data_IF_530875683483
#
_entry.id   IF_530875683483
#
_cell.length_a   1.000
_cell.length_b   1.000
_cell.length_c   1.000
_cell.angle_alpha   90.00
_cell.angle_beta   90.00
_cell.angle_gamma   90.00
#
_symmetry.space_group_name_H-M   'P 1'
#
loop_
_entity.id
_entity.type
_entity.pdbx_description
1 polymer ?
#
# COMPACT_ATOMS: atom_id res chain seq x y z
N UNK A 1 -7.09 -5.10 2.16
CA UNK A 1 -6.00 -5.25 0.72
C UNK A 1 -7.67 -6.24 -0.13
N UNK A 2 -6.94 -5.54 -1.54
CA UNK A 2 -7.52 -6.06 -2.56
C UNK A 2 -6.49 -6.34 -3.61
N UNK A 3 -6.00 -7.35 -3.74
CA UNK A 3 -5.18 -8.02 -5.28
C UNK A 3 -5.81 -8.27 -5.97
N UNK A 4 -6.12 -7.21 -6.62
CA UNK A 4 -7.58 -6.89 -7.99
C UNK A 4 -6.97 -7.64 -8.99
N UNK A 5 -5.85 -7.67 -9.47
CA UNK A 5 -5.39 -7.62 -10.96
C UNK A 5 -3.93 -8.54 -11.04
N UNK A 6 -2.99 -9.07 -12.09
CA UNK A 6 -1.74 -9.58 -11.98
C UNK A 6 -1.39 -8.47 -11.58
N UNK A 7 -1.37 -7.33 -11.43
CA UNK A 7 -0.16 -5.75 -11.22
C UNK A 7 -1.12 -5.02 -10.28
N UNK A 8 -2.15 -4.75 -10.11
CA UNK A 8 -2.72 -3.74 -9.21
C UNK A 8 -3.26 -4.47 -7.77
N UNK A 9 -2.73 -3.54 -6.72
CA UNK A 9 -3.34 -3.76 -5.14
C UNK A 9 -4.16 -2.19 -5.30
N UNK A 10 -5.64 -2.51 -4.30
CA UNK A 10 -6.47 -1.68 -3.88
C UNK A 10 -6.48 -1.58 -2.47
N UNK A 11 -6.15 -0.82 -1.55
CA UNK A 11 -6.06 -0.79 -0.16
C UNK A 11 -6.54 0.54 0.43
N UNK A 12 -7.32 0.53 1.35
CA UNK A 12 -8.12 1.46 2.53
C UNK A 12 -7.30 1.51 4.11
N UNK A 13 -6.94 2.16 4.27
CA UNK A 13 -6.34 2.16 6.08
C UNK A 13 -7.59 2.70 6.88
N UNK A 14 -7.77 2.20 7.99
CA UNK A 14 -9.04 2.00 8.81
C UNK A 14 -8.44 2.73 10.46
N UNK A 15 -7.47 2.83 10.22
CA UNK A 15 -7.11 2.71 11.56
C UNK A 15 -5.84 3.49 12.00
N UNK A 16 -5.59 4.32 12.94
CA UNK A 16 -3.59 4.59 12.87
C UNK A 16 -3.59 5.92 12.29
N UNK A 17 -2.46 6.66 12.09
CA UNK A 17 -2.12 7.82 11.83
C UNK A 17 -2.62 8.20 10.36
N UNK A 18 -2.94 7.15 9.49
CA UNK A 18 -3.19 7.22 7.90
C UNK A 18 -4.78 6.64 7.42
N UNK A 19 -5.68 6.51 8.85
CA UNK A 19 -7.08 6.66 8.41
C UNK A 19 -7.84 7.20 7.73
N UNK A 20 -8.57 6.64 7.05
CA UNK A 20 -9.20 7.44 5.78
C UNK A 20 -8.44 7.26 4.52
N UNK A 21 -7.01 6.76 4.57
CA UNK A 21 -6.20 6.81 3.29
C UNK A 21 -6.88 5.74 2.33
N UNK A 22 -7.14 6.12 0.94
CA UNK A 22 -7.66 5.08 0.35
C UNK A 22 -6.80 4.90 -1.18
N UNK A 23 -5.90 3.72 -1.56
CA UNK A 23 -4.65 3.84 -2.12
C UNK A 23 -4.72 2.43 -3.68
N UNK A 24 -4.42 2.94 -4.65
CA UNK A 24 -4.41 2.09 -5.72
C UNK A 24 -2.78 1.99 -6.34
N UNK A 25 -2.37 0.71 -6.52
CA UNK A 25 -0.63 0.64 -6.66
C UNK A 25 -0.68 -0.69 -7.80
N UNK A 26 0.44 0.04 -8.98
CA UNK A 26 1.23 -1.31 -9.14
C UNK A 26 1.94 -2.15 -8.13
N UNK A 27 1.56 -3.18 -8.25
CA UNK A 27 2.17 -4.27 -7.23
C UNK A 27 2.77 -5.37 -8.20
N UNK A 28 4.08 -6.06 -7.47
CA UNK A 28 4.95 -6.80 -8.17
C UNK A 28 4.55 -8.73 -7.18
N UNK A 29 4.01 -8.93 -7.55
CA UNK A 29 3.59 -10.39 -7.08
C UNK A 29 4.96 -11.47 -7.29
N UNK A 30 5.71 -11.98 -5.89
CA UNK A 30 6.41 -13.41 -6.22
C UNK A 30 5.82 -14.43 -5.35
N UNK A 31 5.42 -15.79 -5.69
CA UNK A 31 4.49 -16.45 -4.83
C UNK A 31 6.48 -17.41 -4.02
N UNK A 32 6.37 -17.54 -3.16
CA UNK A 32 7.78 -17.53 -1.76
C UNK A 32 7.54 -19.30 -2.02
N UNK A 33 6.59 -19.57 -1.61
CA UNK A 33 5.98 -21.30 -1.68
C UNK A 33 4.49 -21.45 -1.83
N UNK A 34 3.67 -22.86 -1.76
CA UNK A 34 2.24 -22.69 -1.91
C UNK A 34 1.46 -21.48 -0.71
N UNK A 35 0.59 -20.75 -1.31
CA UNK A 35 -0.30 -19.85 -0.04
C UNK A 35 0.78 -18.88 0.76
N UNK A 36 2.32 -19.18 0.49
CA UNK A 36 2.80 -17.69 0.90
C UNK A 36 3.20 -16.95 -0.32
N UNK A 37 2.72 -16.00 -0.23
CA UNK A 37 2.97 -14.46 -1.32
C UNK A 37 3.91 -13.41 -0.62
N UNK A 38 4.69 -12.66 -1.87
CA UNK A 38 5.47 -11.47 -1.59
C UNK A 38 4.98 -10.39 -2.73
N UNK A 39 4.25 -9.64 -1.67
CA UNK A 39 3.88 -8.41 -2.70
C UNK A 39 4.81 -6.67 -2.39
N UNK A 40 5.06 -6.45 -2.99
CA UNK A 40 6.04 -4.94 -2.91
C UNK A 40 5.48 -4.28 -3.90
N UNK A 41 5.58 -3.01 -3.77
CA UNK A 41 5.02 -1.91 -4.54
C UNK A 41 5.56 -0.38 -4.36
N UNK A 42 6.03 0.11 -5.24
CA UNK A 42 6.65 2.03 -4.77
C UNK A 42 5.05 3.06 -5.41
N UNK A 43 5.07 3.67 -3.81
CA UNK A 43 3.83 4.87 -3.73
C UNK A 43 4.09 6.25 -4.54
N UNK A 44 3.36 6.96 -5.17
CA UNK A 44 4.05 7.71 -5.22
C UNK A 44 4.18 9.24 -4.18
N UNK A 45 3.71 8.89 -3.24
CA UNK A 45 4.41 9.43 -1.84
C UNK A 45 6.34 9.39 -2.07
N UNK A 46 6.60 7.99 -2.34
CA UNK A 46 7.58 7.55 -2.76
C UNK A 46 8.07 6.23 -2.02
N UNK A 47 7.20 6.33 -1.01
CA UNK A 47 7.47 5.24 -0.09
C UNK A 47 7.09 3.60 -0.41
N UNK A 48 7.98 2.81 -0.53
CA UNK A 48 8.25 1.42 -0.73
C UNK A 48 7.65 0.20 0.46
N UNK A 49 6.95 -0.61 -0.06
CA UNK A 49 5.84 -1.51 0.85
C UNK A 49 6.62 -2.82 0.23
N UNK A 50 6.76 -3.81 1.27
CA UNK A 50 6.87 -5.01 1.06
C UNK A 50 6.30 -5.93 1.95
N UNK A 51 5.33 -6.50 1.66
CA UNK A 51 4.46 -7.48 2.42
C UNK A 51 4.66 -8.73 1.82
N UNK A 52 4.50 -9.65 2.90
CA UNK A 52 4.24 -11.10 3.22
C UNK A 52 3.18 -11.51 3.61
N UNK A 53 1.99 -12.10 2.32
CA UNK A 53 0.93 -12.95 2.98
C UNK A 53 1.41 -14.33 3.31
N UNK A 54 0.65 -14.75 4.13
CA UNK A 54 0.77 -15.88 4.75
C UNK A 54 -0.97 -16.32 4.61
N UNK A 55 -1.45 -17.43 4.00
CA UNK A 55 -2.85 -17.05 3.57
C UNK A 55 -3.02 -18.49 4.44
N UNK A 56 -2.17 -19.42 4.55
CA UNK A 56 -2.24 -20.88 5.43
C UNK A 56 -2.53 -20.13 7.03
N UNK A 57 -1.17 -19.58 7.44
CA UNK A 57 -1.22 -19.13 8.95
C UNK A 57 -1.96 -18.00 9.04
N UNK A 58 -2.58 -17.02 8.09
CA UNK A 58 -3.70 -15.95 8.50
C UNK A 58 -2.88 -14.96 9.08
N UNK A 59 -1.50 -15.17 8.03
CA UNK A 59 -0.63 -13.25 8.98
C UNK A 59 -0.22 -13.08 7.97
N UNK A 60 -0.02 -11.71 7.80
CA UNK A 60 0.52 -10.65 7.50
C UNK A 60 1.76 -9.94 7.90
N UNK A 61 2.94 -9.53 7.11
CA UNK A 61 4.21 -9.22 7.83
C UNK A 61 3.96 -7.96 6.65
N UNK A 62 4.45 -6.97 7.16
CA UNK A 62 4.80 -5.74 6.32
C UNK A 62 5.75 -5.02 6.44
N UNK A 63 7.00 -4.40 6.00
CA UNK A 63 7.66 -3.30 6.11
C UNK A 63 7.46 -2.68 4.82
N UNK A 64 7.49 -1.07 5.38
CA UNK A 64 7.41 0.30 4.39
C UNK A 64 8.97 1.29 5.00
N UNK A 65 9.09 1.60 3.82
CA UNK A 65 10.25 2.46 3.42
C UNK A 65 9.47 3.65 3.22
N UNK A 66 8.84 4.40 4.36
CA UNK A 66 8.39 5.84 4.23
C UNK A 66 9.58 6.69 3.86
N UNK A 67 9.03 6.84 2.65
CA UNK A 67 9.62 8.80 2.31
C UNK A 67 9.71 9.57 3.42
N UNK A 68 10.58 10.62 3.40
CA UNK A 68 10.60 11.71 4.04
C UNK A 68 9.32 12.72 4.66
N UNK A 69 9.08 13.30 3.01
CA UNK A 69 7.90 13.76 2.76
C UNK A 69 6.50 13.19 3.62
N UNK A 70 6.11 11.85 3.31
CA UNK A 70 5.44 10.49 3.88
C UNK A 70 5.33 10.89 5.27
N UNK A 71 6.51 10.57 6.15
CA UNK A 71 7.23 10.37 7.30
C UNK A 71 6.68 11.54 7.95
N UNK A 72 6.75 12.60 7.49
CA UNK A 72 6.42 13.64 8.63
C UNK A 72 5.18 14.71 8.03
N UNK A 73 4.46 14.09 6.94
CA UNK A 73 3.46 14.76 7.13
C UNK A 73 2.17 14.01 6.91
N UNK A 74 1.90 12.87 7.47
CA UNK A 74 0.82 11.65 7.37
C UNK A 74 -0.33 12.05 7.18
N UNK A 75 -0.73 13.82 7.54
CA UNK A 75 -1.70 14.18 7.54
C UNK A 75 -2.65 14.56 5.72
N UNK A 76 -1.05 15.01 4.79
CA UNK A 76 -1.52 15.26 3.67
C UNK A 76 -1.34 13.71 2.89
N UNK A 77 -0.86 12.44 3.39
CA UNK A 77 -1.17 11.73 3.11
C UNK A 77 -2.50 10.73 3.19
N UNK A 78 -3.90 11.48 3.82
CA UNK A 78 -4.98 11.01 4.17
C UNK A 78 -5.88 11.04 2.75
N UNK A 79 -6.87 10.97 3.17
CA UNK A 79 -8.40 10.81 1.67
C UNK A 79 -7.35 9.66 0.27
N UNK A 80 -8.34 10.20 -0.32
CA UNK A 80 -8.29 8.97 -2.05
C UNK A 80 -7.24 9.34 -2.75
N UNK A 81 -6.22 8.48 -3.43
CA UNK A 81 -5.65 8.56 -4.43
C UNK A 81 -6.06 9.94 -5.78
N UNK A 82 -7.32 9.49 -5.75
CA UNK A 82 -8.03 9.90 -7.16
C UNK A 82 -8.03 11.08 -6.71
N UNK A 83 -8.23 12.09 -5.46
CA UNK A 83 -8.23 13.29 -5.58
C UNK A 83 -6.96 13.83 -5.14
N UNK A 84 -5.56 13.37 -4.39
CA UNK A 84 -4.56 13.48 -4.00
C UNK A 84 -3.61 13.24 -4.84
N UNK A 85 -3.44 13.03 -5.87
CA UNK A 85 -2.38 12.18 -6.50
C UNK A 85 -1.25 13.16 -7.02
N UNK A 86 -1.37 14.31 -7.45
CA UNK A 86 -0.48 15.40 -7.43
C UNK A 86 0.51 15.94 -5.98
N UNK A 87 -0.50 15.69 -4.76
CA UNK A 87 -0.02 16.16 -3.64
C UNK A 87 0.91 15.03 -3.26
N UNK A 88 0.67 13.95 -3.33
CA UNK A 88 1.44 12.58 -3.04
C UNK A 88 2.44 13.04 -3.93
N UNK A 89 2.97 13.24 -4.87
CA UNK A 89 3.99 13.08 -6.11
C UNK A 89 4.58 14.65 -5.52
N UNK A 90 4.13 15.32 -5.02
CA UNK A 90 4.90 16.11 -4.57
C UNK A 90 5.88 15.77 -3.15
N UNK A 91 4.82 15.11 -2.40
CA UNK A 91 5.75 14.55 -0.67
C UNK A 91 7.28 13.37 -1.44
N UNK A 92 7.26 13.00 -2.86
CA UNK A 92 7.86 12.12 -2.69
C UNK A 92 9.16 13.09 -3.23
N UNK A 93 9.20 14.56 -3.31
CA UNK A 93 10.34 15.08 -3.77
C UNK A 93 10.95 15.68 -2.28
N UNK A 94 10.45 15.64 -1.26
CA UNK A 94 11.42 15.97 -0.02
C UNK A 94 11.90 15.00 0.26
N UNK A 95 12.77 15.36 0.90
CA UNK A 95 14.29 14.39 1.32
C UNK A 95 15.18 13.84 0.35
N UNK A 96 15.73 12.72 0.66
CA UNK A 96 16.24 11.95 -0.02
C UNK A 96 16.27 10.18 0.07
N UNK A 97 16.66 9.69 -0.68
CA UNK A 97 16.14 8.15 -0.02
C UNK A 97 17.11 7.33 1.04
N UNK A 98 17.99 7.83 1.63
CA UNK A 98 18.43 8.00 2.72
C UNK A 98 17.81 8.00 4.22
N UNK A 99 17.01 8.96 3.86
CA UNK A 99 15.92 9.95 4.76
C UNK A 99 14.76 9.47 5.48
N UNK A 100 14.77 7.82 4.75
CA UNK A 100 14.13 7.14 4.40
C UNK A 100 13.37 6.15 5.82
N UNK A 101 11.84 6.36 6.72
CA UNK A 101 11.97 5.73 7.82
C UNK A 101 11.59 4.20 7.91
N UNK A 102 12.42 3.17 8.04
CA UNK A 102 12.10 1.59 8.08
C UNK A 102 10.83 1.23 9.15
N UNK A 103 9.77 1.10 8.89
CA UNK A 103 8.57 -0.01 10.05
C UNK A 103 8.44 -0.91 9.19
N UNK A 104 8.30 -1.81 10.37
CA UNK A 104 7.82 -3.25 10.28
C UNK A 104 7.21 -3.41 11.45
N UNK A 105 6.08 -4.00 10.69
CA UNK A 105 4.45 -4.79 11.51
C UNK A 105 3.87 -5.70 11.20
N UNK A 106 3.50 -6.38 12.07
CA UNK A 106 2.66 -7.90 11.52
C UNK A 106 1.29 -7.50 12.34
N UNK A 107 0.35 -8.47 11.35
CA UNK A 107 -1.02 -8.82 11.60
C UNK A 107 -1.81 -9.99 11.85
N UNK A 108 -2.44 -9.81 12.05
CA UNK A 108 -2.94 -11.22 11.89
C UNK A 108 -4.69 -10.89 10.62
N UNK A 109 -4.53 -11.92 9.87
CA UNK A 109 -5.96 -11.38 8.85
C UNK A 109 -6.70 -12.41 8.91
N UNK A 110 -7.85 -11.25 9.01
CA UNK A 110 -9.16 -11.62 10.38
C UNK A 110 -10.11 -12.56 9.23
N UNK A 111 -10.39 -11.61 7.94
CA UNK A 111 -11.31 -12.40 6.83
C UNK A 111 -10.68 -11.96 5.70
N UNK A 112 -11.27 -13.21 4.71
CA UNK A 112 -10.95 -13.38 3.29
C UNK A 112 -12.07 -13.17 2.25
N UNK A 113 -11.51 -12.51 1.45
CA UNK A 113 -13.01 -12.38 0.79
C UNK A 113 -12.60 -12.67 -1.15
N UNK A 114 -13.85 -12.44 -1.83
CA UNK A 114 -13.11 -12.85 -3.07
C UNK A 114 -13.59 -11.94 -3.75
N UNK A 115 -14.10 -10.91 -3.57
CA UNK A 115 -14.08 -9.34 -4.45
C UNK A 115 -13.65 -8.28 -2.98
N UNK A 116 -14.11 -7.26 -3.87
CA UNK A 116 -12.97 -5.60 -3.19
C UNK A 116 -14.14 -5.82 -1.87
N UNK A 117 -15.80 -6.01 -1.73
CA UNK A 117 -16.88 -5.42 -1.06
C UNK A 117 -17.14 -3.99 -1.56
N UNK A 118 -17.93 -3.75 -0.44
CA UNK A 118 -18.34 -2.13 -0.75
C UNK A 118 -17.28 -1.28 -0.50
N UNK A 119 -16.30 -1.46 -0.16
CA UNK A 119 -15.51 -0.17 0.66
C UNK A 119 -14.27 -0.11 -0.02
N UNK A 120 -13.85 -0.39 -1.07
CA UNK A 120 -12.87 -0.25 -1.93
C UNK A 120 -13.13 0.16 -3.19
N UNK A 121 -12.72 1.19 -4.00
CA UNK A 121 -13.40 1.81 -4.88
C UNK A 121 -12.96 0.63 -5.94
N UNK A 122 -13.86 0.64 -7.27
CA UNK A 122 -13.22 -0.27 -8.40
C UNK A 122 -12.57 1.17 -9.28
N UNK A 123 -11.33 0.31 -9.62
CA UNK A 123 -9.75 1.22 -10.32
C UNK A 123 -9.89 0.68 -11.56
N UNK A 124 -9.49 1.43 -12.99
CA UNK A 124 -9.28 1.51 -14.20
C UNK A 124 -7.98 0.83 -14.26
N UNK A 125 -7.86 -0.11 -15.51
CA UNK A 125 -6.60 -0.45 -15.61
C UNK A 125 -5.36 0.52 -15.88
N UNK A 126 -5.65 1.69 -16.64
CA UNK A 126 -5.30 2.57 -17.45
C UNK A 126 -4.52 3.98 -16.45
N UNK A 127 -5.12 3.88 -15.18
CA UNK A 127 -5.29 4.67 -14.12
C UNK A 127 -3.73 4.68 -14.01
N UNK A 128 -3.17 6.37 -13.55
CA UNK A 128 -1.73 6.12 -13.06
C UNK A 128 -1.18 5.54 -11.87
N UNK A 129 -0.07 4.95 -11.79
CA UNK A 129 0.16 4.11 -10.99
C UNK A 129 2.20 4.74 -11.39
N UNK A 130 3.27 4.17 -10.51
CA UNK A 130 4.56 3.87 -10.41
C UNK A 130 4.79 2.54 -11.29
#
# INVERSE_FOLDING_TARGET
MYYRSKDRVVYRVVSGPLAGRINYVQAYYHAVRENVFNITWLEETGTIVTQTLDLENKRIFTTAAFSKGHAENHDLCKGTKMTHLEQWRDLAKIGIQTDRKIVRASGVVDNVFNDRGDVLPEIEDDWPVL
#
